data_IF_256346603917
#
_entry.id   IF_256346603917
#
_cell.length_a   1.000
_cell.length_b   1.000
_cell.length_c   1.000
_cell.angle_alpha   90.00
_cell.angle_beta   90.00
_cell.angle_gamma   90.00
#
_symmetry.space_group_name_H-M   'P 1'
#
loop_
_entity.id
_entity.type
_entity.pdbx_description
1 polymer ?
#
# COMPACT_ATOMS: atom_id res chain seq x y z
N UNK A 1 -5.40 -4.26 -21.14
CA UNK A 1 -4.63 -4.90 -20.40
C UNK A 1 -5.71 -4.81 -19.14
N UNK A 2 -5.34 -5.65 -18.12
CA UNK A 2 -6.11 -5.48 -16.79
C UNK A 2 -5.64 -4.08 -16.02
N UNK A 3 -6.89 -3.29 -15.61
CA UNK A 3 -6.72 -2.18 -14.47
C UNK A 3 -6.19 -2.26 -14.12
N UNK A 4 -4.73 -1.21 -13.29
CA UNK A 4 -3.97 -0.99 -12.76
C UNK A 4 -4.39 -1.33 -11.03
N UNK A 5 -3.70 -1.91 -10.31
CA UNK A 5 -4.52 -2.03 -8.65
C UNK A 5 -4.09 -0.38 -7.83
N UNK A 6 -5.20 -0.20 -6.88
CA UNK A 6 -4.81 0.06 -6.03
C UNK A 6 -5.20 -0.62 -4.48
N UNK A 7 -4.24 -0.39 -3.88
CA UNK A 7 -3.73 -0.77 -2.39
C UNK A 7 -4.27 0.22 -1.76
N UNK A 8 -4.99 0.59 -0.56
CA UNK A 8 -4.92 1.63 0.70
C UNK A 8 -5.20 1.88 1.54
N UNK A 9 -4.01 2.05 2.60
CA UNK A 9 -3.82 1.70 3.74
C UNK A 9 -5.00 2.46 5.02
N UNK A 10 -5.69 2.14 5.94
CA UNK A 10 -6.13 2.93 6.96
C UNK A 10 -6.05 1.91 7.96
N UNK A 11 -6.72 2.97 9.43
CA UNK A 11 -6.79 1.92 10.52
C UNK A 11 -8.26 2.34 11.25
N UNK A 12 -9.08 3.17 10.02
CA UNK A 12 -10.18 4.12 10.66
C UNK A 12 -11.26 3.19 9.65
N UNK A 13 -12.13 3.09 10.19
CA UNK A 13 -13.52 2.11 10.05
C UNK A 13 -14.41 3.18 8.67
N UNK A 14 -14.51 4.30 8.91
CA UNK A 14 -14.80 5.33 8.45
C UNK A 14 -14.45 5.88 7.22
N UNK A 15 -13.18 6.12 7.27
CA UNK A 15 -11.95 6.39 5.99
C UNK A 15 -12.30 4.99 5.32
N UNK A 16 -12.05 3.55 5.88
CA UNK A 16 -12.05 2.34 5.03
C UNK A 16 -13.31 2.35 4.36
N UNK A 17 -14.85 2.86 4.62
CA UNK A 17 -15.74 2.78 4.39
C UNK A 17 -15.53 4.27 2.45
N UNK A 18 -14.83 4.90 2.84
CA UNK A 18 -14.71 5.96 1.85
C UNK A 18 -14.06 5.58 0.75
N UNK A 19 -12.99 4.92 1.18
CA UNK A 19 -12.12 4.14 0.26
C UNK A 19 -12.60 2.95 -0.54
N UNK A 20 -13.97 2.18 -0.04
CA UNK A 20 -14.75 1.30 -0.55
C UNK A 20 -15.04 2.10 -1.01
N UNK A 21 -16.32 3.04 -1.27
CA UNK A 21 -17.28 3.80 -1.89
C UNK A 21 -16.40 4.10 -3.10
N UNK A 22 -15.32 4.56 -3.18
CA UNK A 22 -14.42 5.81 -4.23
C UNK A 22 -13.75 4.38 -5.17
N UNK A 23 -14.04 3.20 -4.69
CA UNK A 23 -13.87 2.33 -5.76
C UNK A 23 -12.24 1.53 -5.82
N UNK A 24 -11.38 1.61 -4.56
CA UNK A 24 -10.38 0.93 -4.22
C UNK A 24 -10.60 -1.15 -4.45
N UNK A 25 -9.13 -1.13 -4.89
CA UNK A 25 -9.39 -2.70 -5.07
C UNK A 25 -8.94 -3.33 -3.80
N UNK A 26 -8.47 -2.90 -3.34
CA UNK A 26 -7.93 -3.55 -1.58
C UNK A 26 -7.73 -2.62 -0.52
N UNK A 27 -8.52 -3.04 0.13
CA UNK A 27 -7.87 -2.15 1.59
C UNK A 27 -6.92 -2.92 2.69
N UNK A 28 -6.37 -2.28 3.06
CA UNK A 28 -5.00 -2.33 4.13
C UNK A 28 -5.34 -1.76 5.43
N UNK A 29 -5.75 -2.60 6.39
CA UNK A 29 -5.70 -3.12 7.75
C UNK A 29 -4.59 -2.43 8.34
N UNK A 30 -4.14 -1.67 8.25
CA UNK A 30 -2.74 -0.62 8.82
C UNK A 30 -2.11 -0.20 9.99
N UNK A 31 -1.09 -1.19 10.56
CA UNK A 31 -0.24 -0.81 11.99
C UNK A 31 -0.29 0.75 12.18
N UNK A 32 0.37 1.32 10.88
CA UNK A 32 0.91 2.54 11.17
C UNK A 32 -0.10 3.88 10.85
N UNK A 33 -0.98 3.13 10.58
CA UNK A 33 -2.34 4.57 10.15
C UNK A 33 -2.77 4.53 11.39
N UNK A 34 -2.61 3.88 12.72
CA UNK A 34 -3.03 4.25 13.88
C UNK A 34 -2.16 5.09 14.35
N UNK A 35 -1.06 5.45 14.35
CA UNK A 35 -0.02 6.33 14.79
C UNK A 35 -0.55 7.81 13.54
N UNK A 36 -0.83 7.62 12.60
CA UNK A 36 -0.94 8.83 11.07
C UNK A 36 -1.98 9.63 11.66
N UNK A 37 -3.60 8.81 12.17
CA UNK A 37 -4.48 9.60 12.98
C UNK A 37 -4.62 10.72 13.85
N UNK A 38 -2.93 10.04 14.62
CA UNK A 38 -2.60 11.03 16.06
C UNK A 38 -1.85 12.08 15.16
N UNK A 39 -1.65 12.04 14.19
CA UNK A 39 -1.12 13.24 14.00
C UNK A 39 0.93 13.06 13.74
N UNK A 40 1.26 11.28 13.86
CA UNK A 40 2.10 11.05 14.22
C UNK A 40 2.93 10.04 13.05
N UNK A 41 4.43 10.75 12.33
CA UNK A 41 4.39 10.40 11.06
C UNK A 41 4.91 8.27 11.03
N UNK A 42 4.72 8.01 9.79
CA UNK A 42 4.74 6.68 9.70
C UNK A 42 6.12 5.34 10.46
N UNK A 43 7.26 6.69 10.14
CA UNK A 43 8.06 5.56 10.81
C UNK A 43 7.82 5.22 12.27
N UNK A 44 7.35 5.98 12.82
CA UNK A 44 6.58 5.57 14.73
C UNK A 44 5.98 4.42 14.34
N UNK A 45 5.42 3.61 13.57
CA UNK A 45 5.24 2.46 13.48
C UNK A 45 6.36 1.41 13.37
N UNK A 46 7.41 1.55 13.52
CA UNK A 46 8.88 0.72 13.36
C UNK A 46 9.32 0.89 15.78
N UNK A 47 8.83 1.97 16.33
CA UNK A 47 9.34 2.25 17.43
C UNK A 47 8.42 1.04 18.25
N UNK A 48 9.46 0.63 19.10
CA UNK A 48 9.02 0.04 19.87
C UNK A 48 7.80 0.31 21.33
N UNK A 49 6.77 1.39 20.42
CA UNK A 49 5.49 1.81 21.95
C UNK A 49 4.45 0.95 21.65
N UNK A 50 4.53 -0.22 20.66
CA UNK A 50 2.85 -0.72 21.07
C UNK A 50 3.33 -2.26 20.48
N UNK A 51 2.66 -3.10 20.98
CA UNK A 51 2.63 -4.04 19.68
C UNK A 51 1.97 -4.08 18.12
N UNK A 52 2.61 -4.04 16.93
CA UNK A 52 1.64 -3.64 15.96
C UNK A 52 0.99 -4.80 15.33
N UNK A 53 1.03 -5.85 16.09
CA UNK A 53 -0.11 -7.06 15.56
C UNK A 53 -1.27 -6.91 16.73
N UNK A 54 -1.07 -6.70 17.89
CA UNK A 54 -2.17 -6.14 19.05
C UNK A 54 -3.11 -4.87 17.93
N UNK A 55 -2.08 -4.02 17.28
CA UNK A 55 -2.91 -2.73 16.31
C UNK A 55 -3.66 -2.50 15.80
N UNK A 56 -3.19 -3.97 14.77
CA UNK A 56 -3.89 -4.50 13.24
C UNK A 56 -5.11 -4.74 13.90
N UNK A 57 -5.07 -5.86 14.66
CA UNK A 57 -6.84 -6.60 15.80
C UNK A 57 -7.31 -5.47 16.10
N UNK A 58 -7.02 -4.43 16.46
CA UNK A 58 -7.82 -3.74 17.10
C UNK A 58 -8.34 -2.83 16.11
N UNK A 59 -8.08 -2.59 14.94
CA UNK A 59 -8.40 -1.51 13.96
C UNK A 59 -9.21 -2.56 12.87
N UNK A 60 -8.95 -3.55 12.61
CA UNK A 60 -9.31 -4.78 11.73
C UNK A 60 -10.56 -4.89 11.62
N UNK A 61 -11.19 -4.95 12.53
CA UNK A 61 -12.96 -5.11 13.25
C UNK A 61 -13.66 -4.24 12.55
N UNK A 62 -13.16 -3.04 12.84
CA UNK A 62 -14.02 -1.47 11.87
C UNK A 62 -13.98 -1.54 10.76
N UNK A 63 -12.69 -1.53 9.97
CA UNK A 63 -12.35 -1.71 8.23
C UNK A 63 -13.03 -2.86 7.68
N UNK A 64 -13.14 -4.18 8.08
CA UNK A 64 -13.95 -5.23 7.54
C UNK A 64 -15.24 -4.51 7.46
N UNK A 65 -15.58 -4.21 8.61
CA UNK A 65 -17.22 -4.00 8.67
C UNK A 65 -17.53 -2.81 7.84
N UNK A 66 -16.63 -2.04 7.45
CA UNK A 66 -17.15 -0.58 6.34
C UNK A 66 -16.66 -0.68 5.55
N UNK A 67 -15.84 -1.79 4.94
CA UNK A 67 -15.33 -2.19 3.63
C UNK A 67 -15.96 -2.95 2.67
N UNK A 68 -17.62 -3.47 3.03
CA UNK A 68 -18.40 -4.00 1.93
C UNK A 68 -18.07 -5.09 1.25
N UNK A 69 -17.92 -4.72 0.11
CA UNK A 69 -17.15 -6.31 -0.63
C UNK A 69 -15.78 -5.99 -1.21
N UNK A 70 -15.18 -4.91 -0.81
CA UNK A 70 -13.91 -4.79 -1.41
C UNK A 70 -13.14 -5.20 0.14
N UNK A 71 -12.41 -6.58 -0.68
CA UNK A 71 -11.54 -7.30 0.37
C UNK A 71 -10.27 -6.40 0.87
N UNK A 72 -10.44 -7.02 2.34
CA UNK A 72 -9.29 -6.60 3.21
C UNK A 72 -8.28 -7.59 3.47
N UNK A 73 -7.05 -6.77 3.46
CA UNK A 73 -5.60 -7.75 3.46
C UNK A 73 -5.19 -6.69 5.41
N UNK A 74 -4.96 -7.74 5.89
CA UNK A 74 -4.39 -7.08 7.33
C UNK A 74 -2.89 -7.17 7.56
N UNK A 75 -1.91 -6.01 7.97
CA UNK A 75 -0.46 -6.11 8.17
C UNK A 75 -0.29 -6.86 9.72
N UNK A 76 0.75 -7.74 9.32
CA UNK A 76 1.58 -8.48 10.73
C UNK A 76 2.60 -8.22 10.10
N UNK A 77 3.35 -8.23 11.83
CA UNK A 77 4.75 -8.23 12.00
C UNK A 77 5.16 -9.30 12.35
N UNK A 78 6.01 -10.21 11.12
CA UNK A 78 6.11 -11.36 11.37
C UNK A 78 7.47 -11.97 12.53
N UNK A 79 8.45 -11.24 12.60
CA UNK A 79 8.91 -11.09 14.02
C UNK A 79 8.79 -10.36 15.23
N UNK A 80 6.99 -10.43 15.55
CA UNK A 80 6.78 -10.40 16.96
C UNK A 80 6.65 -11.63 17.83
N UNK A 81 7.67 -11.68 18.33
CA UNK A 81 7.71 -12.61 19.44
C UNK A 81 5.88 -12.78 20.78
N UNK A 82 5.74 -12.04 21.15
CA UNK A 82 4.75 -12.05 21.82
C UNK A 82 3.22 -12.16 21.40
N UNK A 83 3.30 -11.97 20.40
CA UNK A 83 2.06 -12.13 19.18
C UNK A 83 2.48 -13.15 18.09
N UNK A 84 2.99 -14.37 17.97
CA UNK A 84 3.58 -14.48 16.94
C UNK A 84 2.58 -15.02 15.73
N UNK A 85 3.26 -14.92 14.21
CA UNK A 85 2.33 -14.82 13.46
C UNK A 85 1.60 -16.08 12.77
N UNK A 86 2.08 -16.77 12.98
CA UNK A 86 0.61 -18.12 13.22
C UNK A 86 -0.27 -17.98 13.62
N UNK A 87 -0.65 -17.67 14.82
CA UNK A 87 -1.46 -17.11 16.07
C UNK A 87 -2.42 -15.96 14.98
N UNK A 88 -1.63 -14.53 14.74
CA UNK A 88 -2.36 -14.06 13.86
C UNK A 88 -2.76 -14.26 12.73
N UNK A 89 -2.32 -15.31 11.90
CA UNK A 89 -2.91 -15.32 10.65
C UNK A 89 -4.40 -16.21 11.13
N UNK A 90 -4.19 -16.60 12.24
CA UNK A 90 -6.01 -17.56 12.11
C UNK A 90 -6.69 -16.25 12.55
N UNK A 91 -6.23 -15.42 13.23
CA UNK A 91 -7.00 -14.19 13.93
C UNK A 91 -7.73 -13.79 12.87
N UNK A 92 -6.83 -13.11 12.37
CA UNK A 92 -7.17 -12.00 11.21
C UNK A 92 -8.04 -12.66 10.49
N UNK A 93 -7.93 -14.03 9.75
CA UNK A 93 -9.05 -15.20 8.81
C UNK A 93 -10.28 -14.76 9.74
N UNK A 94 -10.56 -15.30 10.75
CA UNK A 94 -11.53 -15.37 11.95
C UNK A 94 -12.09 -13.89 11.77
N UNK A 95 -11.75 -12.68 11.90
CA UNK A 95 -12.15 -11.51 11.51
C UNK A 95 -12.21 -10.78 10.16
N UNK A 96 -12.00 -11.63 9.38
CA UNK A 96 -12.60 -11.51 7.93
C UNK A 96 -11.77 -11.09 7.08
N UNK A 97 -10.17 -11.15 7.33
CA UNK A 97 -9.46 -10.38 6.38
C UNK A 97 -9.27 -11.53 5.03
N UNK A 98 -8.80 -11.48 3.86
CA UNK A 98 -8.77 -11.88 2.95
C UNK A 98 -6.97 -12.49 2.62
N UNK A 99 -6.19 -11.61 2.88
CA UNK A 99 -4.76 -11.49 3.26
C UNK A 99 -4.10 -11.19 4.39
N UNK A 100 -2.73 -11.16 4.06
CA UNK A 100 -1.51 -10.58 4.73
C UNK A 100 -0.45 -9.22 3.91
N UNK A 101 -0.26 -8.43 4.75
CA UNK A 101 1.05 -7.79 4.03
C UNK A 101 2.15 -7.58 5.66
N UNK A 102 3.57 -7.95 4.66
CA UNK A 102 4.59 -8.33 5.98
C UNK A 102 4.90 -6.36 6.26
N UNK A 103 4.15 -6.25 7.93
CA UNK A 103 4.34 -4.59 8.25
C UNK A 103 4.06 -4.85 9.55
N UNK A 104 5.14 -3.96 10.52
CA UNK A 104 5.90 -3.18 10.34
C UNK A 104 6.63 -4.53 9.24
N UNK A 105 8.46 -3.69 8.23
CA UNK A 105 9.47 -4.89 8.16
C UNK A 105 10.45 -4.27 8.32
N UNK A 106 11.78 -5.23 8.30
CA UNK A 106 12.95 -4.61 8.32
C UNK A 106 13.92 -4.13 7.36
N UNK A 107 12.93 -4.37 6.43
CA UNK A 107 13.50 -4.01 5.40
C UNK A 107 13.77 -2.01 5.05
N UNK A 108 12.67 -1.47 6.33
CA UNK A 108 13.22 -0.65 6.14
C UNK A 108 14.64 0.17 7.35
N UNK A 109 15.12 -0.96 8.13
CA UNK A 109 16.67 -0.68 8.66
C UNK A 109 18.00 -0.66 8.44
N UNK A 110 18.62 0.14 8.24
CA UNK A 110 19.42 0.35 7.24
C UNK A 110 21.03 -0.02 8.48
N UNK A 111 22.05 -0.61 8.50
CA UNK A 111 23.65 -0.52 8.84
C UNK A 111 23.67 -1.36 10.18
N UNK A 112 24.18 -1.08 11.39
CA UNK A 112 24.84 -2.53 12.29
C UNK A 112 23.22 -3.23 13.20
N UNK A 113 22.53 -2.34 13.10
CA UNK A 113 20.60 -2.84 13.41
C UNK A 113 20.42 -3.85 12.91
N UNK A 114 20.23 -3.50 11.59
CA UNK A 114 20.01 -3.96 10.56
C UNK A 114 20.73 -5.17 10.41
N UNK A 115 21.88 -5.58 10.35
CA UNK A 115 22.62 -6.52 10.41
C UNK A 115 22.72 -7.52 11.07
N UNK A 116 22.30 -7.20 12.76
CA UNK A 116 21.92 -7.76 13.75
C UNK A 116 20.57 -8.30 14.08
N UNK A 117 19.99 -7.75 13.29
CA UNK A 117 18.24 -8.11 13.16
C UNK A 117 18.45 -9.41 12.21
N UNK A 118 18.98 -9.60 11.17
CA UNK A 118 19.10 -10.56 10.45
C UNK A 118 19.51 -11.82 10.95
N UNK A 119 20.95 -11.38 11.79
CA UNK A 119 21.80 -12.33 12.21
C UNK A 119 21.06 -13.35 13.62
N UNK A 120 19.60 -12.43 14.16
CA UNK A 120 18.65 -13.18 14.86
C UNK A 120 17.76 -13.37 14.71
N UNK A 121 17.58 -13.96 13.61
CA UNK A 121 16.27 -14.49 12.69
C UNK A 121 15.30 -13.43 12.43
N UNK A 122 15.24 -12.30 13.16
CA UNK A 122 14.21 -11.17 12.80
C UNK A 122 14.19 -10.24 11.88
N UNK A 123 14.96 -11.26 10.51
CA UNK A 123 15.41 -10.27 9.69
C UNK A 123 14.32 -10.86 8.40
N UNK A 124 14.61 -10.24 6.74
CA UNK A 124 13.44 -10.71 6.19
C UNK A 124 13.35 -11.90 5.58
N UNK A 125 13.78 -12.71 5.97
CA UNK A 125 13.84 -14.19 5.74
C UNK A 125 12.37 -14.72 6.27
N UNK A 126 12.40 -14.07 8.00
CA UNK A 126 11.12 -14.67 8.61
C UNK A 126 10.10 -14.21 8.02
N UNK A 127 9.87 -12.87 7.97
CA UNK A 127 8.75 -12.01 6.81
C UNK A 127 8.15 -12.32 5.49
N UNK A 128 9.39 -13.24 4.93
CA UNK A 128 9.28 -14.20 4.04
C UNK A 128 8.49 -15.37 4.13
N UNK A 129 8.62 -15.78 5.50
CA UNK A 129 7.92 -17.27 5.90
C UNK A 129 6.78 -16.82 6.16
N UNK A 130 6.31 -16.04 6.44
CA UNK A 130 4.94 -15.08 7.24
C UNK A 130 4.21 -15.42 5.76
N UNK A 131 4.61 -14.71 5.07
CA UNK A 131 4.30 -14.87 3.47
C UNK A 131 3.71 -16.47 3.06
N UNK A 132 4.80 -17.28 3.24
CA UNK A 132 4.58 -19.16 2.84
C UNK A 132 3.07 -19.31 3.90
N UNK A 133 3.23 -19.33 5.02
CA UNK A 133 2.46 -19.82 5.84
C UNK A 133 1.20 -18.98 5.51
N UNK A 134 1.09 -17.78 5.38
CA UNK A 134 -0.18 -17.13 4.44
C UNK A 134 -0.81 -17.57 3.50
N UNK A 135 0.16 -18.17 2.36
CA UNK A 135 -0.20 -18.90 1.13
C UNK A 135 -1.02 -20.05 1.63
N UNK A 136 -0.07 -20.80 2.60
CA UNK A 136 -0.60 -22.40 2.56
C UNK A 136 -2.18 -22.27 3.33
N UNK A 137 -2.39 -20.92 3.66
CA UNK A 137 -4.09 -20.65 4.98
C UNK A 137 -4.94 -20.63 3.66
N UNK A 138 -4.47 -20.47 2.23
CA UNK A 138 -5.25 -19.55 1.09
C UNK A 138 -5.17 -18.16 1.09
N UNK A 139 -4.75 -17.39 2.04
CA UNK A 139 -4.76 -16.24 2.04
C UNK A 139 -3.84 -15.23 0.85
N UNK A 140 -4.58 -14.42 0.40
CA UNK A 140 -3.23 -13.20 -0.23
C UNK A 140 -2.41 -12.78 0.39
N UNK A 141 -1.28 -12.67 -0.80
CA UNK A 141 0.51 -12.47 0.55
C UNK A 141 0.50 -11.71 -0.20
N UNK A 142 1.12 -9.92 0.22
CA UNK A 142 1.15 -8.96 -0.33
C UNK A 142 2.62 -8.77 -0.08
N UNK A 143 3.66 -8.92 -0.37
CA UNK A 143 5.08 -8.63 0.07
C UNK A 143 5.67 -7.19 0.00
N UNK A 144 6.13 -6.62 0.79
CA UNK A 144 7.07 -5.56 0.67
C UNK A 144 8.71 -6.04 0.66
N UNK A 145 8.97 -5.17 -0.53
CA UNK A 145 10.05 -6.04 -1.03
C UNK A 145 10.96 -4.44 -1.36
N UNK A 146 12.28 -4.52 -1.66
CA UNK A 146 13.33 -3.25 -1.47
C UNK A 146 14.27 -3.53 -2.66
N UNK A 147 14.64 -4.83 -3.01
CA UNK A 147 15.43 -5.48 -4.03
C UNK A 147 15.13 -6.51 -5.07
N UNK A 148 15.74 -6.76 -6.08
CA UNK A 148 16.08 -8.08 -6.69
C UNK A 148 15.83 -9.49 -5.46
N UNK A 149 16.50 -9.44 -4.76
CA UNK A 149 16.85 -10.91 -3.51
C UNK A 149 16.10 -10.25 -2.75
N UNK A 150 15.02 -9.97 -2.06
CA UNK A 150 13.53 -9.85 -1.71
C UNK A 150 12.41 -10.35 -2.81
N UNK A 151 12.41 -8.93 -3.54
CA UNK A 151 11.66 -10.10 -4.38
C UNK A 151 11.50 -11.52 -5.08
N UNK A 152 12.82 -12.17 -5.84
CA UNK A 152 13.11 -13.40 -5.88
C UNK A 152 12.24 -14.08 -4.42
N UNK A 153 12.77 -13.79 -3.35
CA UNK A 153 12.46 -14.40 -2.18
C UNK A 153 10.72 -14.67 -1.91
N UNK A 154 10.32 -13.60 -2.12
CA UNK A 154 8.79 -13.41 -2.35
C UNK A 154 8.17 -13.92 -3.31
N UNK A 155 8.46 -14.45 -4.60
CA UNK A 155 7.98 -14.69 -5.52
C UNK A 155 8.18 -16.03 -5.66
N UNK A 156 9.43 -16.73 -4.56
CA UNK A 156 9.06 -18.06 -4.56
C UNK A 156 8.32 -18.64 -3.82
N UNK A 157 7.46 -18.10 -2.92
CA UNK A 157 7.01 -18.10 -1.90
C UNK A 157 5.51 -18.70 -2.05
N UNK A 158 5.30 -17.91 -3.37
CA UNK A 158 3.68 -17.71 -3.72
C UNK A 158 3.22 -16.16 -3.47
N UNK A 159 4.19 -15.44 -3.24
CA UNK A 159 3.53 -13.94 -2.91
C UNK A 159 2.18 -13.77 -4.07
N UNK A 160 1.08 -12.90 -3.53
CA UNK A 160 0.58 -12.74 -4.70
C UNK A 160 0.37 -11.69 -5.44
N UNK A 161 1.28 -10.74 -5.13
CA UNK A 161 2.10 -9.52 -5.93
C UNK A 161 3.07 -8.71 -4.71
N UNK A 162 4.23 -7.93 -5.15
CA UNK A 162 4.79 -7.06 -5.16
C UNK A 162 4.61 -5.91 -4.41
N UNK A 163 5.00 -5.44 -3.96
CA UNK A 163 5.24 -4.08 -2.86
C UNK A 163 6.20 -3.65 -2.77
N UNK A 164 6.99 -2.67 -4.12
CA UNK A 164 8.30 -2.48 -4.53
C UNK A 164 8.47 -1.23 -3.46
N UNK A 165 9.12 -1.01 -1.75
CA UNK A 165 9.07 -0.30 -1.51
C UNK A 165 10.09 0.79 -1.35
N UNK A 166 10.34 2.08 -1.99
CA UNK A 166 11.26 2.83 -2.31
C UNK A 166 11.60 3.95 -1.69
N UNK A 167 11.54 3.16 0.11
CA UNK A 167 12.19 4.03 1.33
C UNK A 167 10.46 4.40 1.51
N UNK A 168 10.76 5.59 3.00
CA UNK A 168 9.68 5.98 3.63
C UNK A 168 8.97 7.29 2.76
N UNK A 169 8.04 7.35 2.76
CA UNK A 169 7.35 8.52 2.03
C UNK A 169 7.82 9.77 2.17
N UNK A 170 8.49 10.53 1.43
CA UNK A 170 9.36 11.48 1.25
C UNK A 170 11.13 11.19 1.73
N UNK A 171 11.23 10.20 1.82
CA UNK A 171 12.99 9.92 2.16
C UNK A 171 12.97 8.54 1.27
N UNK A 172 13.78 8.79 0.36
CA UNK A 172 14.24 7.98 -0.83
C UNK A 172 14.60 6.86 0.41
N UNK A 173 14.94 5.64 0.03
CA UNK A 173 15.95 4.46 0.26
C UNK A 173 17.77 4.69 0.03
N UNK A 174 18.16 3.69 -0.44
CA UNK A 174 19.25 3.91 -1.02
C UNK A 174 19.96 5.16 -1.86
N UNK A 175 20.79 6.09 -1.49
CA UNK A 175 20.98 7.35 -2.19
C UNK A 175 21.92 7.29 -2.98
N UNK A 176 22.50 6.33 -3.20
CA UNK A 176 23.48 5.60 -4.58
C UNK A 176 22.43 5.10 -5.58
N UNK A 177 21.52 4.80 -5.45
CA UNK A 177 20.23 4.60 -6.64
C UNK A 177 18.93 4.96 -7.21
N UNK A 178 19.00 5.52 -8.09
CA UNK A 178 17.69 6.39 -8.45
C UNK A 178 16.68 5.18 -8.49
N UNK A 179 15.30 5.50 -7.93
CA UNK A 179 13.73 4.80 -8.07
C UNK A 179 13.79 3.97 -9.59
N UNK A 180 13.97 4.38 -10.21
CA UNK A 180 14.26 3.91 -11.97
C UNK A 180 15.28 2.98 -11.74
N UNK A 181 15.92 2.85 -11.59
CA UNK A 181 17.29 1.26 -11.50
C UNK A 181 16.62 0.42 -10.63
N UNK A 182 16.30 0.69 -8.76
CA UNK A 182 15.64 -0.10 -8.14
C UNK A 182 14.67 -0.99 -8.58
N UNK A 183 13.42 -0.11 -9.63
CA UNK A 183 12.99 -0.73 -10.22
C UNK A 183 12.90 -1.77 -11.05
N UNK A 184 14.13 -0.91 -12.19
CA UNK A 184 14.33 -1.96 -13.39
C UNK A 184 14.70 -3.22 -12.82
N UNK A 185 16.17 -3.23 -11.31
CA UNK A 185 16.28 -4.48 -10.97
C UNK A 185 15.24 -5.54 -10.17
N UNK A 186 14.66 -4.91 -10.15
CA UNK A 186 13.63 -5.70 -9.19
C UNK A 186 12.79 -6.43 -10.41
N UNK A 187 11.89 -5.45 -11.16
CA UNK A 187 11.69 -6.28 -12.40
C UNK A 187 12.59 -7.57 -13.10
N UNK A 188 13.71 -6.78 -14.05
CA UNK A 188 14.52 -7.83 -14.50
C UNK A 188 14.83 -9.42 -13.38
N UNK A 189 14.42 -9.51 -12.23
CA UNK A 189 14.53 -10.49 -11.20
C UNK A 189 13.55 -11.80 -11.39
N UNK A 190 12.09 -10.90 -11.40
CA UNK A 190 10.56 -11.81 -10.81
C UNK A 190 9.67 -11.16 -12.26
N UNK A 191 10.17 -12.21 -13.56
CA UNK A 191 9.28 -11.55 -14.45
C UNK A 191 7.96 -11.96 -14.33
N UNK A 192 7.03 -12.60 -14.09
CA UNK A 192 5.72 -13.10 -13.95
C UNK A 192 5.20 -12.30 -12.52
N UNK A 193 5.73 -12.11 -11.56
CA UNK A 193 4.46 -11.19 -10.71
C UNK A 193 4.49 -9.75 -10.79
N UNK A 194 3.07 -9.24 -10.69
CA UNK A 194 2.72 -7.66 -10.65
C UNK A 194 3.42 -6.96 -9.51
N UNK A 195 3.88 -5.92 -9.75
CA UNK A 195 4.78 -4.94 -8.81
C UNK A 195 3.63 -3.59 -8.84
N UNK A 196 3.33 -3.83 -7.18
CA UNK A 196 2.87 -2.45 -7.34
C UNK A 196 4.03 -1.46 -6.48
N UNK A 197 4.13 -0.22 -7.14
CA UNK A 197 5.03 1.32 -6.40
C UNK A 197 4.61 1.57 -4.71
N UNK A 198 5.68 1.76 -3.85
CA UNK A 198 4.92 2.51 -2.64
C UNK A 198 6.30 3.09 -2.26
N UNK A 199 6.15 4.55 -1.81
CA UNK A 199 7.11 4.47 -0.67
C UNK A 199 8.08 5.44 -1.55
N UNK A 200 9.29 6.30 -1.21
CA UNK A 200 10.13 6.92 -1.15
C UNK A 200 9.66 8.23 -1.49
N UNK A 201 9.94 9.17 -2.71
CA UNK A 201 9.80 10.23 -3.11
C UNK A 201 7.82 10.18 -3.93
N UNK A 202 7.06 9.22 -3.92
CA UNK A 202 6.10 9.47 -4.44
C UNK A 202 4.97 9.80 -3.69
N UNK A 203 5.23 11.45 -3.35
CA UNK A 203 4.26 12.03 -2.69
C UNK A 203 2.94 12.23 -3.41
N UNK A 204 2.50 12.14 -4.57
CA UNK A 204 1.42 12.50 -5.53
C UNK A 204 1.61 11.66 -6.31
N UNK A 205 0.39 12.02 -7.40
CA UNK A 205 0.52 11.39 -8.95
C UNK A 205 1.63 11.72 -9.99
N UNK A 206 2.10 12.86 -10.00
CA UNK A 206 2.79 13.20 -10.98
C UNK A 206 4.28 12.82 -10.34
N UNK A 207 4.57 12.60 -9.20
CA UNK A 207 5.73 11.68 -8.75
C UNK A 207 6.26 10.45 -9.49
N UNK A 208 4.61 10.10 -9.52
CA UNK A 208 4.50 8.65 -10.53
C UNK A 208 5.26 8.86 -12.02
N UNK A 209 3.96 10.04 -12.40
CA UNK A 209 4.17 9.95 -13.92
C UNK A 209 5.60 10.24 -13.78
N UNK A 210 6.13 10.51 -13.04
CA UNK A 210 7.94 11.65 -13.44
C UNK A 210 8.62 9.88 -13.17
N UNK A 211 8.38 8.86 -11.99
CA UNK A 211 8.94 7.89 -12.34
C UNK A 211 8.86 6.60 -13.77
N UNK A 212 7.61 6.95 -13.74
CA UNK A 212 7.23 5.82 -14.98
C UNK A 212 7.45 6.21 -16.26
N UNK A 213 7.93 7.40 -16.66
CA UNK A 213 8.34 8.00 -18.00
C UNK A 213 10.21 7.88 -18.05
N UNK A 214 10.36 7.59 -16.98
CA UNK A 214 12.23 7.31 -16.47
C UNK A 214 12.21 5.66 -16.87
N UNK A 215 11.22 4.73 -17.29
CA UNK A 215 11.12 3.69 -16.78
C UNK A 215 10.83 3.11 -18.35
N UNK A 216 11.96 2.10 -19.04
CA UNK A 216 11.62 1.73 -20.57
C UNK A 216 10.46 0.95 -20.79
N UNK A 217 9.56 1.24 -21.80
CA UNK A 217 8.17 0.89 -21.90
C UNK A 217 7.94 -0.83 -21.47
N UNK A 218 8.88 -1.27 -22.09
CA UNK A 218 8.20 -2.85 -21.52
C UNK A 218 8.13 -2.97 -19.82
N UNK A 219 9.64 -2.08 -19.28
CA UNK A 219 9.22 -2.06 -17.59
C UNK A 219 8.25 -1.47 -17.16
N UNK A 220 7.59 -0.66 -17.98
CA UNK A 220 6.67 0.05 -17.27
C UNK A 220 5.08 -0.47 -17.25
N UNK A 221 4.83 -1.36 -18.18
CA UNK A 221 3.79 -1.73 -18.68
C UNK A 221 3.75 -3.10 -17.12
N UNK A 222 4.75 -3.25 -17.07
CA UNK A 222 4.79 -4.83 -15.63
C UNK A 222 4.50 -4.01 -14.08
N UNK A 223 4.53 -2.45 -13.70
CA UNK A 223 4.07 -1.86 -12.83
C UNK A 223 2.28 -2.17 -13.06
N UNK A 224 1.82 -2.49 -12.07
CA UNK A 224 0.35 -3.22 -11.97
C UNK A 224 -0.10 -2.44 -10.80
N UNK A 225 0.45 -1.40 -10.48
CA UNK A 225 -0.61 -0.31 -9.45
C UNK A 225 0.71 0.10 -8.48
N UNK A 226 -0.16 0.77 -7.75
CA UNK A 226 0.27 0.96 -6.37
C UNK A 226 -0.38 1.45 -5.18
N UNK A 227 0.87 1.07 -3.66
CA UNK A 227 -0.39 0.52 -2.61
C UNK A 227 -0.05 2.59 -1.98
N UNK A 228 -0.73 3.44 -1.77
CA UNK A 228 -0.94 4.38 -0.70
C UNK A 228 -1.30 4.16 0.48
N UNK A 229 -0.72 4.49 1.33
CA UNK A 229 -0.60 4.75 2.77
C UNK A 229 -0.42 6.17 3.09
N UNK A 230 0.18 7.20 3.44
CA UNK A 230 0.36 8.39 3.97
C UNK A 230 -0.17 8.84 2.11
N UNK A 231 0.07 8.44 1.51
CA UNK A 231 -0.37 9.30 0.39
C UNK A 231 -1.95 9.53 -0.27
N UNK A 232 -1.97 8.48 0.29
CA UNK A 232 -3.82 8.54 0.46
C UNK A 232 -4.56 9.13 1.60
N UNK A 233 -3.81 8.95 2.62
CA UNK A 233 -4.57 9.77 4.26
C UNK A 233 -4.18 10.55 4.28
N UNK A 234 -2.71 11.55 3.61
CA UNK A 234 -2.72 13.23 3.91
C UNK A 234 -2.50 13.23 2.22
N UNK A 235 -3.93 14.10 2.59
CA UNK A 235 -4.99 14.73 1.52
C UNK A 235 -5.22 16.25 2.00
N UNK A 236 -5.10 17.32 0.65
CA UNK A 236 -5.36 18.53 0.75
C UNK A 236 -6.75 18.84 1.72
N UNK A 237 -7.69 19.75 2.09
CA UNK A 237 -8.61 19.58 2.72
C UNK A 237 -9.09 20.27 1.40
N UNK A 238 -11.02 19.55 2.24
CA UNK A 238 -11.61 19.65 1.20
C UNK A 238 -11.53 18.58 -0.29
N UNK A 239 -10.71 18.04 -0.37
CA UNK A 239 -10.29 16.88 -1.79
C UNK A 239 -10.89 15.49 -0.94
N UNK A 240 -11.84 15.13 -1.62
CA UNK A 240 -12.38 13.69 -1.46
C UNK A 240 -11.05 12.51 -1.46
N UNK A 241 -11.38 10.91 -1.21
CA UNK A 241 -10.45 10.18 -1.60
C UNK A 241 -10.95 9.43 -2.77
N UNK A 242 -11.80 9.58 -3.20
CA UNK A 242 -12.38 9.43 -4.46
C UNK A 242 -11.48 9.97 -6.08
N UNK A 243 -11.22 11.52 -5.58
CA UNK A 243 -10.53 12.06 -6.38
C UNK A 243 -9.01 11.88 -6.52
N UNK A 244 -8.44 11.83 -5.22
CA UNK A 244 -7.68 11.68 -5.30
C UNK A 244 -7.36 9.79 -5.71
N UNK A 245 -7.64 8.87 -5.30
CA UNK A 245 -7.74 7.75 -6.31
C UNK A 245 -8.03 8.01 -7.79
N UNK A 246 -8.55 8.43 -8.08
CA UNK A 246 -8.67 8.59 -9.53
C UNK A 246 -7.69 9.05 -10.33
N UNK A 247 -7.13 10.23 -9.60
CA UNK A 247 -5.69 10.96 -10.27
C UNK A 247 -4.72 9.87 -9.55
N UNK A 248 -4.43 9.01 -9.04
CA UNK A 248 -3.84 7.99 -8.93
C UNK A 248 -4.18 6.98 -10.40
N UNK A 249 -4.71 6.43 -10.83
CA UNK A 249 -5.84 5.84 -11.99
C UNK A 249 -4.95 6.18 -12.71
N UNK A 250 -5.35 7.43 -13.25
CA UNK A 250 -5.36 8.30 -14.60
C UNK A 250 -3.56 8.19 -14.45
N UNK A 251 -2.66 8.25 -13.49
CA UNK A 251 -1.35 8.23 -13.66
C UNK A 251 -0.39 6.85 -13.79
N UNK A 252 -1.28 5.93 -13.46
CA UNK A 252 -0.79 4.37 -13.76
C UNK A 252 -0.88 4.20 -15.77
N UNK A 253 -2.88 4.37 -15.11
CA UNK A 253 -3.31 4.14 -16.93
C UNK A 253 -3.84 5.18 -17.78
N UNK A 254 -2.51 6.36 -18.35
CA UNK A 254 -3.09 7.85 -19.25
C UNK A 254 -3.85 7.36 -20.33
N UNK A 255 -3.91 5.78 -20.91
CA UNK A 255 -4.40 6.00 -22.48
C UNK A 255 -6.03 5.36 -21.63
N UNK A 256 -6.52 5.10 -20.51
CA UNK A 256 -7.46 4.64 -20.17
C UNK A 256 -8.33 5.65 -19.67
N UNK A 257 -8.41 6.92 -18.99
CA UNK A 257 -8.64 7.82 -18.70
C UNK A 257 -9.44 9.06 -20.34
N UNK A 258 -8.94 8.52 -21.72
CA UNK A 258 -9.63 9.28 -22.59
C UNK A 258 -10.55 8.58 -23.20
N UNK A 259 -10.96 7.51 -22.89
CA UNK A 259 -12.21 6.33 -23.16
C UNK A 259 -13.70 6.54 -21.92
N UNK A 260 -13.45 6.85 -20.80
CA UNK A 260 -14.41 6.93 -19.91
C UNK A 260 -14.29 8.82 -19.59
N UNK A 261 -14.49 9.85 -20.08
CA UNK A 261 -14.52 10.86 -19.18
C UNK A 261 -15.47 11.01 -18.37
N UNK A 262 -15.00 11.74 -16.68
CA UNK A 262 -16.01 11.96 -15.67
C UNK A 262 -17.20 12.50 -15.92
N UNK A 263 -17.93 12.05 -15.74
CA UNK A 263 -19.46 13.02 -16.22
C UNK A 263 -19.23 14.38 -15.54
N UNK A 264 -18.86 15.49 -16.30
CA UNK A 264 -19.10 16.44 -15.38
C UNK A 264 -20.54 17.10 -14.97
N UNK A 265 -20.71 17.00 -13.59
CA UNK A 265 -21.94 17.39 -13.69
C UNK A 265 -21.99 19.11 -13.61
N UNK A 266 -23.23 19.38 -14.81
CA UNK A 266 -23.29 20.95 -15.29
C UNK A 266 -22.96 21.45 -13.60
N UNK A 267 -22.60 23.02 -13.48
CA UNK A 267 -22.91 23.89 -12.85
C UNK A 267 -24.10 24.58 -12.43
N UNK A 268 -24.20 24.47 -11.03
CA UNK A 268 -25.87 24.94 -10.77
C UNK A 268 -25.81 26.38 -11.36
N UNK A 269 -27.23 25.87 -11.82
CA UNK A 269 -27.74 27.30 -12.81
C UNK A 269 -28.00 28.56 -11.57
N UNK A 270 -27.23 29.49 -11.90
CA UNK A 270 -27.98 30.55 -10.90
C UNK A 270 -29.42 30.96 -11.44
N UNK A 271 -30.36 31.26 -10.41
CA UNK A 271 -31.50 32.10 -10.36
C UNK A 271 -31.06 32.89 -11.29
N UNK A 272 -32.18 33.54 -12.10
CA UNK A 272 -31.44 35.00 -12.89
C UNK A 272 -32.80 35.99 -11.91
N UNK A 273 -31.59 37.58 -11.61
CA UNK A 273 -32.39 38.30 -10.38
C UNK A 273 -33.57 38.69 -11.00
N UNK A 274 -34.27 38.16 -10.05
CA UNK A 274 -35.99 39.12 -10.12
C UNK A 274 -35.81 40.57 -10.63
N UNK A 275 -36.57 40.80 -11.58
CA UNK A 275 -37.21 42.02 -12.32
C UNK A 275 -38.49 42.03 -11.78
N UNK A 276 -38.75 43.37 -11.12
CA UNK A 276 -40.29 43.62 -10.48
C UNK A 276 -39.72 43.71 -8.69
N UNK A 277 -40.31 44.99 -8.13
CA UNK A 277 -40.59 46.18 -8.79
C UNK A 277 -40.65 47.61 -7.83
N UNK A 278 -40.80 48.28 -8.69
CA UNK A 278 -40.90 50.08 -8.05
C UNK A 278 -39.56 50.45 -7.68
#
# INVERSE_FOLDING_TARGET
MSPSMLLAATADGAFAGDLAAAGVDRIVAYHSSVYRQRGLPSVAGLLPWASANEQTLGALPSVVAAAGSVPVVATVCANDGLLPADDMLDRIIALGAVGVLNAPTVGLFTGPVRAVLEESGLGLRTEIDLLAAARARGLEAWAYVFDPASAVAAHEVGATGLVLHLGITGHPGDPSRTAADVVAGVLAAVPSTGVLLHGGNLRGPDDLVDLLTALPGAERARITGFFGASAFESRPPGVDVGTVLTAWRTALDPDDSAEHPPTRTPPPVRPAPDQETR
#
